data_IF_732088888578
#
_entry.id   IF_732088888578
#
_cell.length_a   1.000
_cell.length_b   1.000
_cell.length_c   1.000
_cell.angle_alpha   90.00
_cell.angle_beta   90.00
_cell.angle_gamma   90.00
#
_symmetry.space_group_name_H-M   'P 1'
#
loop_
_entity.id
_entity.type
_entity.pdbx_description
1 polymer ?
#
# COMPACT_ATOMS: atom_id res chain seq x y z
N UNK A 1 -77.14 14.17 29.22
CA UNK A 1 -77.08 14.09 27.87
C UNK A 1 -75.59 13.05 27.62
N UNK A 2 -75.33 11.76 27.74
CA UNK A 2 -74.44 11.20 27.41
C UNK A 2 -73.63 11.50 26.14
N UNK A 3 -72.82 11.65 25.74
CA UNK A 3 -71.71 11.59 24.70
C UNK A 3 -69.89 10.78 24.84
N UNK A 4 -70.30 9.47 25.00
CA UNK A 4 -68.81 9.02 25.08
C UNK A 4 -68.40 9.39 23.62
N UNK A 5 -66.45 9.55 24.25
CA UNK A 5 -65.64 9.31 23.23
C UNK A 5 -64.52 8.41 24.07
N UNK A 6 -64.16 7.56 23.53
CA UNK A 6 -63.16 6.74 23.77
C UNK A 6 -61.62 6.81 23.06
N UNK A 7 -60.55 6.26 24.53
CA UNK A 7 -59.38 7.02 24.23
C UNK A 7 -58.56 7.02 23.29
N UNK A 8 -57.35 8.08 22.87
CA UNK A 8 -56.33 7.85 22.15
C UNK A 8 -54.87 7.62 22.99
N UNK A 9 -54.86 6.25 22.62
CA UNK A 9 -53.29 5.85 23.22
C UNK A 9 -51.86 6.68 22.98
N UNK A 10 -51.64 7.50 23.09
CA UNK A 10 -50.22 8.44 23.28
C UNK A 10 -49.14 7.73 23.84
N UNK A 11 -48.71 5.95 23.60
CA UNK A 11 -47.89 5.37 24.04
C UNK A 11 -46.60 5.87 22.82
N UNK A 12 -45.95 7.11 23.18
CA UNK A 12 -44.55 7.51 22.69
C UNK A 12 -43.70 7.05 23.77
N UNK A 13 -43.36 5.99 23.62
CA UNK A 13 -42.17 5.02 24.38
C UNK A 13 -41.19 6.05 24.55
N UNK A 14 -41.18 5.69 26.32
CA UNK A 14 -39.92 6.35 26.54
C UNK A 14 -38.81 4.96 26.08
N UNK A 15 -37.66 5.34 25.58
CA UNK A 15 -36.64 4.62 25.26
C UNK A 15 -36.01 4.17 26.43
N UNK A 16 -36.31 3.00 27.10
CA UNK A 16 -36.35 1.79 27.86
C UNK A 16 -34.88 1.80 27.37
N UNK A 17 -33.74 1.96 27.96
CA UNK A 17 -32.37 1.59 28.04
C UNK A 17 -32.45 0.40 28.40
N UNK A 18 -32.70 -0.72 27.95
CA UNK A 18 -33.56 -1.81 28.33
C UNK A 18 -31.86 -2.81 29.19
N UNK A 19 -32.20 -3.11 30.85
CA UNK A 19 -30.91 -3.65 30.75
C UNK A 19 -29.96 -4.70 29.92
N UNK A 20 -28.93 -4.44 29.37
CA UNK A 20 -28.11 -5.24 28.96
C UNK A 20 -27.99 -6.53 29.82
N UNK A 21 -28.29 -7.63 29.19
CA UNK A 21 -28.24 -9.27 29.94
C UNK A 21 -26.31 -9.25 29.70
N UNK A 22 -25.84 -9.84 30.55
CA UNK A 22 -24.57 -9.89 31.04
C UNK A 22 -23.63 -10.45 29.29
N UNK A 23 -25.08 -11.63 29.01
CA UNK A 23 -24.21 -12.13 27.06
C UNK A 23 -24.46 -10.89 26.13
N UNK A 24 -25.08 -10.05 26.20
CA UNK A 24 -25.08 -9.16 25.29
C UNK A 24 -23.70 -8.08 25.34
N UNK A 25 -23.32 -7.68 26.76
CA UNK A 25 -22.21 -7.31 26.98
C UNK A 25 -20.70 -7.95 26.61
N UNK A 26 -21.07 -9.64 26.70
CA UNK A 26 -19.59 -10.16 26.32
C UNK A 26 -20.04 -10.52 25.08
N UNK A 27 -21.16 -10.35 24.14
CA UNK A 27 -21.46 -10.24 22.40
C UNK A 27 -20.29 -8.92 22.32
N UNK A 28 -20.41 -7.91 22.55
CA UNK A 28 -20.55 -6.36 22.36
C UNK A 28 -18.61 -6.65 22.49
N UNK A 29 -18.07 -7.00 23.77
CA UNK A 29 -16.64 -6.95 24.24
C UNK A 29 -15.84 -8.16 22.66
N UNK A 30 -16.42 -8.85 23.04
CA UNK A 30 -15.99 -10.07 22.04
C UNK A 30 -15.73 -9.04 20.25
N UNK A 31 -16.75 -8.74 19.70
CA UNK A 31 -17.17 -7.78 18.63
C UNK A 31 -16.13 -6.90 18.76
N UNK A 32 -16.03 -6.51 19.52
CA UNK A 32 -14.66 -4.94 19.78
C UNK A 32 -13.50 -5.56 19.50
N UNK A 33 -13.31 -6.78 20.17
CA UNK A 33 -11.54 -7.41 20.24
C UNK A 33 -11.46 -7.76 18.75
N UNK A 34 -12.48 -8.19 17.97
CA UNK A 34 -12.52 -8.78 16.65
C UNK A 34 -12.13 -8.10 15.69
N UNK A 35 -13.15 -6.63 15.74
CA UNK A 35 -12.75 -5.52 14.88
C UNK A 35 -11.26 -4.90 14.86
N UNK A 36 -11.14 -4.72 16.65
CA UNK A 36 -9.45 -4.71 16.73
C UNK A 36 -8.29 -5.88 16.02
N UNK A 37 -8.82 -6.83 16.58
CA UNK A 37 -7.40 -7.67 15.74
C UNK A 37 -7.64 -8.05 14.05
N UNK A 38 -8.65 -7.32 13.57
CA UNK A 38 -9.08 -7.68 12.02
C UNK A 38 -8.55 -6.40 11.31
N UNK A 39 -8.62 -5.10 12.42
CA UNK A 39 -7.88 -3.54 12.10
C UNK A 39 -6.19 -3.53 12.43
N UNK A 40 -5.65 -4.15 13.19
CA UNK A 40 -4.30 -4.46 12.79
C UNK A 40 -3.77 -4.26 11.92
N UNK A 41 -3.72 -5.61 11.45
CA UNK A 41 -2.94 -6.19 10.16
C UNK A 41 -3.07 -4.93 8.93
N UNK A 42 -4.18 -4.24 8.93
CA UNK A 42 -4.40 -3.07 8.03
C UNK A 42 -4.02 -1.57 8.46
N UNK A 43 -3.28 -1.57 9.30
CA UNK A 43 -3.15 -0.21 10.07
C UNK A 43 -1.31 -0.22 10.21
N UNK A 44 -0.59 -1.77 10.70
CA UNK A 44 0.51 -1.93 11.15
C UNK A 44 1.26 -1.28 9.86
N UNK A 45 2.28 -0.30 10.08
CA UNK A 45 2.70 0.49 9.36
C UNK A 45 4.00 -0.75 8.48
N UNK A 46 3.84 -0.88 6.82
CA UNK A 46 4.24 -1.61 6.03
C UNK A 46 5.75 -0.60 6.11
N UNK A 47 6.26 -0.46 7.20
CA UNK A 47 7.88 -0.01 7.50
C UNK A 47 9.20 -0.13 6.55
N UNK A 48 8.84 -0.98 5.66
CA UNK A 48 9.50 -1.51 4.75
C UNK A 48 8.62 -2.57 3.73
N UNK A 49 7.46 -2.60 3.52
CA UNK A 49 6.95 -3.20 2.46
C UNK A 49 6.17 -2.87 1.84
N UNK A 50 7.02 -2.36 0.99
CA UNK A 50 6.29 -1.30 -0.14
C UNK A 50 6.06 -2.30 -2.12
N UNK A 51 7.27 -3.15 -1.52
CA UNK A 51 6.94 -4.48 -3.00
C UNK A 51 6.95 -5.37 -2.66
N UNK A 52 6.07 -6.33 -2.56
CA UNK A 52 5.86 -7.86 -2.65
C UNK A 52 6.85 -8.86 -3.46
N UNK A 53 8.25 -9.03 -3.05
CA UNK A 53 8.88 -10.27 -3.64
C UNK A 53 8.02 -11.37 -3.98
N UNK A 54 8.49 -12.16 -5.34
CA UNK A 54 8.41 -13.73 -5.15
C UNK A 54 8.72 -14.33 -3.63
N UNK A 55 8.17 -15.16 -2.86
CA UNK A 55 7.82 -15.86 -1.82
C UNK A 55 7.99 -14.89 -0.70
N UNK A 56 6.84 -13.83 -0.56
CA UNK A 56 6.51 -12.57 0.27
C UNK A 56 7.59 -12.20 1.03
N UNK A 57 8.73 -12.03 -0.03
CA UNK A 57 9.81 -11.22 1.04
C UNK A 57 8.90 -9.72 0.75
N UNK A 58 9.18 -9.11 2.21
CA UNK A 58 8.88 -7.79 1.76
C UNK A 58 10.35 -7.16 1.61
N UNK A 59 10.07 -5.65 0.60
CA UNK A 59 11.58 -5.17 0.38
C UNK A 59 10.71 -3.51 -0.15
N UNK A 60 11.58 -2.88 0.40
CA UNK A 60 11.94 -0.96 0.30
C UNK A 60 11.90 -0.97 -1.50
N UNK A 61 11.06 0.47 -2.42
CA UNK A 61 10.78 0.39 -3.53
C UNK A 61 12.54 0.91 -3.91
N UNK A 62 13.22 1.33 -2.88
CA UNK A 62 14.44 1.48 -3.16
C UNK A 62 15.59 0.80 -3.21
N UNK A 63 15.14 -0.23 -2.71
CA UNK A 63 16.25 -1.41 -2.98
C UNK A 63 15.83 -2.30 -4.09
N UNK A 64 14.62 -2.61 -4.35
CA UNK A 64 14.19 -3.17 -5.83
C UNK A 64 14.33 -2.28 -6.90
N UNK A 65 14.44 -1.06 -6.72
CA UNK A 65 14.86 -0.09 -7.70
C UNK A 65 16.54 -0.15 -8.17
N UNK A 66 17.19 -0.30 -7.16
CA UNK A 66 19.01 -0.17 -7.09
C UNK A 66 19.23 -1.96 -7.61
N UNK A 67 18.58 -2.74 -7.19
CA UNK A 67 18.70 -3.96 -7.52
C UNK A 67 18.52 -4.08 -8.75
N UNK A 68 17.33 -3.55 -9.51
CA UNK A 68 17.08 -3.95 -10.48
C UNK A 68 18.03 -2.82 -11.80
N UNK A 69 18.13 -1.29 -11.71
CA UNK A 69 19.31 -0.62 -11.78
C UNK A 69 20.76 -1.40 -12.10
N UNK A 70 20.84 -2.06 -11.28
CA UNK A 70 22.25 -2.71 -11.29
C UNK A 70 21.97 -3.96 -12.00
N UNK A 71 21.28 -4.45 -12.19
CA UNK A 71 20.99 -5.80 -13.03
C UNK A 71 21.01 -5.20 -14.84
N UNK A 72 20.21 -3.81 -15.12
CA UNK A 72 19.84 -3.39 -16.07
C UNK A 72 21.40 -2.93 -16.63
N UNK A 73 22.35 -2.11 -15.66
CA UNK A 73 23.39 -1.58 -15.86
C UNK A 73 24.65 -2.95 -16.60
N UNK A 74 24.28 -4.28 -16.31
CA UNK A 74 24.99 -5.40 -16.43
C UNK A 74 24.87 -5.87 -18.25
N UNK A 75 23.53 -5.46 -18.80
CA UNK A 75 22.90 -5.83 -19.75
C UNK A 75 23.34 -4.43 -21.02
N UNK A 76 23.23 -3.23 -20.45
CA UNK A 76 23.26 -2.26 -21.48
C UNK A 76 24.50 -1.00 -21.04
N UNK A 77 24.93 -1.13 -22.27
CA UNK A 77 25.44 0.72 -23.12
C UNK A 77 25.48 -0.12 -24.30
N UNK A 78 25.16 -0.83 -25.25
CA UNK A 78 24.70 -1.50 -26.33
C UNK A 78 23.47 -1.81 -26.43
N UNK A 79 22.47 -0.93 -27.05
CA UNK A 79 21.16 -1.72 -27.06
C UNK A 79 20.27 -2.37 -28.00
N UNK A 80 21.67 -3.07 -29.26
CA UNK A 80 21.22 -3.62 -30.01
C UNK A 80 21.20 -5.09 -30.00
N UNK A 81 21.48 -5.67 -28.48
CA UNK A 81 21.97 -6.72 -28.54
C UNK A 81 20.61 -7.85 -27.81
N UNK A 82 19.46 -7.43 -26.76
CA UNK A 82 18.99 -7.82 -26.14
C UNK A 82 17.90 -7.84 -26.11
N UNK A 83 17.07 -9.47 -26.60
CA UNK A 83 15.68 -8.82 -26.42
C UNK A 83 14.27 -8.60 -25.14
N UNK A 84 15.35 -9.04 -24.35
CA UNK A 84 15.04 -9.15 -22.79
C UNK A 84 14.83 -7.87 -22.26
N UNK A 85 15.95 -6.57 -22.55
CA UNK A 85 15.66 -5.57 -22.27
C UNK A 85 14.53 -4.38 -22.12
N UNK A 86 13.93 -4.90 -22.87
CA UNK A 86 12.30 -3.66 -23.02
C UNK A 86 11.48 -4.12 -21.87
N UNK A 87 11.30 -5.34 -21.64
CA UNK A 87 10.58 -5.93 -20.19
C UNK A 87 11.02 -5.10 -18.69
N UNK A 88 12.68 -5.35 -18.86
CA UNK A 88 13.49 -4.92 -17.53
C UNK A 88 13.68 -3.67 -17.45
N UNK A 89 13.47 -2.33 -18.57
CA UNK A 89 13.22 -0.91 -18.52
C UNK A 89 11.73 -0.69 -18.01
N UNK A 90 10.98 -0.95 -18.60
CA UNK A 90 9.87 -0.84 -18.28
C UNK A 90 9.48 -1.14 -16.91
N UNK A 91 9.98 -2.32 -16.53
CA UNK A 91 9.98 -2.41 -14.74
C UNK A 91 10.18 -1.41 -14.15
N UNK A 92 11.52 -0.95 -14.34
CA UNK A 92 12.48 -0.19 -13.72
C UNK A 92 11.81 1.52 -13.85
N UNK A 93 10.90 1.68 -14.70
CA UNK A 93 10.42 2.94 -15.12
C UNK A 93 9.13 2.74 -14.29
N UNK A 94 8.59 2.17 -13.96
CA UNK A 94 7.30 1.76 -12.96
C UNK A 94 7.53 1.88 -11.45
N UNK A 95 8.69 1.39 -11.23
CA UNK A 95 9.10 1.04 -9.98
C UNK A 95 9.47 3.08 -9.33
N UNK A 96 10.28 3.57 -10.35
CA UNK A 96 10.43 5.05 -10.29
C UNK A 96 9.66 5.91 -9.93
N UNK A 97 8.14 5.84 -11.33
CA UNK A 97 7.42 6.29 -11.32
C UNK A 97 6.16 6.08 -9.26
N UNK A 98 6.73 4.91 -9.23
CA UNK A 98 5.92 4.84 -7.61
C UNK A 98 6.75 5.31 -6.31
N UNK A 99 8.04 5.55 -6.68
CA UNK A 99 9.38 5.88 -5.96
C UNK A 99 9.00 7.88 -5.79
N UNK A 100 8.56 7.88 -7.10
CA UNK A 100 8.09 9.71 -7.21
C UNK A 100 7.17 10.00 -6.39
N UNK A 101 6.10 8.88 -6.33
CA UNK A 101 4.46 9.15 -6.26
C UNK A 101 4.40 9.22 -4.17
N UNK A 102 5.56 7.98 -3.88
CA UNK A 102 5.51 7.77 -2.34
C UNK A 102 6.21 8.60 -1.71
N UNK A 103 7.40 9.15 -2.24
CA UNK A 103 8.71 9.17 -1.52
C UNK A 103 9.12 10.61 -2.05
N UNK A 104 8.68 11.55 -2.97
CA UNK A 104 9.07 12.27 -3.70
C UNK A 104 10.16 12.57 -4.08
N UNK A 105 10.63 12.40 -4.50
CA UNK A 105 12.65 11.68 -4.96
C UNK A 105 12.75 12.70 -5.92
N UNK A 106 11.95 13.51 -7.23
CA UNK A 106 11.99 14.45 -8.07
C UNK A 106 13.32 13.54 -9.38
N UNK A 107 12.93 11.72 -9.50
CA UNK A 107 13.60 11.25 -10.09
C UNK A 107 13.20 11.53 -11.73
N UNK A 108 13.83 11.35 -12.57
CA UNK A 108 13.42 11.07 -13.90
C UNK A 108 13.34 10.14 -14.37
N UNK A 109 11.99 9.60 -14.56
CA UNK A 109 11.71 7.83 -14.90
C UNK A 109 11.78 8.03 -16.29
N UNK A 110 11.84 8.76 -17.21
CA UNK A 110 11.89 8.96 -18.49
C UNK A 110 13.45 8.90 -18.75
N UNK A 111 14.59 8.91 -18.01
CA UNK A 111 15.63 8.63 -18.42
C UNK A 111 16.17 7.49 -17.36
N UNK A 112 16.39 6.72 -17.27
CA UNK A 112 16.35 5.75 -16.56
C UNK A 112 18.06 5.34 -16.17
N UNK A 113 18.93 5.86 -16.85
CA UNK A 113 20.47 6.12 -16.61
C UNK A 113 20.50 7.21 -15.65
N UNK A 114 19.78 8.25 -15.49
CA UNK A 114 19.89 9.41 -14.96
C UNK A 114 19.17 8.99 -13.21
N UNK A 115 17.87 8.39 -13.62
CA UNK A 115 17.33 7.97 -12.30
C UNK A 115 17.70 6.82 -11.53
N UNK A 116 18.71 6.03 -12.26
CA UNK A 116 19.56 4.72 -12.20
C UNK A 116 21.17 5.06 -11.21
N UNK A 117 21.30 6.02 -11.59
CA UNK A 117 22.43 6.54 -11.33
C UNK A 117 22.19 7.88 -9.72
N UNK A 118 20.94 8.45 -10.21
CA UNK A 118 20.93 9.39 -8.85
C UNK A 118 20.20 8.36 -7.57
N UNK A 119 19.63 7.03 -8.01
CA UNK A 119 18.61 6.45 -6.56
C UNK A 119 20.58 5.57 -6.09
N UNK A 120 20.90 4.80 -7.04
CA UNK A 120 22.05 4.08 -6.11
C UNK A 120 23.40 4.50 -5.83
N UNK A 121 23.13 5.95 -5.97
CA UNK A 121 25.04 7.14 -5.79
C UNK A 121 25.97 6.16 -6.70
N UNK A 122 25.44 5.30 -7.83
CA UNK A 122 26.47 4.80 -8.16
C UNK A 122 26.75 4.93 -9.69
N UNK A 123 27.90 4.94 -10.48
CA UNK A 123 27.71 5.67 -12.38
C UNK A 123 27.29 3.80 -12.22
N UNK A 124 26.55 3.75 -12.65
CA UNK A 124 25.53 2.76 -13.94
C UNK A 124 26.15 3.12 -15.29
N UNK A 125 26.78 2.14 -15.72
CA UNK A 125 27.09 2.44 -17.35
C UNK A 125 28.51 3.11 -17.17
N UNK A 126 29.27 2.65 -16.19
CA UNK A 126 30.67 3.16 -16.81
C UNK A 126 31.80 2.82 -17.50
N UNK A 127 31.11 1.69 -18.81
CA UNK A 127 32.42 0.82 -19.60
C UNK A 127 32.21 1.65 -20.89
N UNK A 128 31.76 2.98 -21.43
CA UNK A 128 31.72 3.81 -22.43
C UNK A 128 32.42 5.23 -21.88
N UNK A 129 33.83 5.01 -22.33
CA UNK A 129 34.70 6.64 -22.38
C UNK A 129 34.66 5.72 -24.01
N UNK A 130 34.01 6.08 -25.01
CA UNK A 130 34.09 5.86 -26.69
C UNK A 130 32.68 6.64 -27.35
#
# INVERSE_FOLDING_TARGET
MFTSIHPTAEAVGILEVGMMKKYDIISIIILIIFVILVSIPTYLPKGECEVARPGYKCASLKDVMIENCVYWGNYDCDTDADVSLPQIEWYIENLCELQNQYHNTGLDCSNLKSACNKISEKQICLGYLG
#
